data_IF_163973084660
#
_entry.id   IF_163973084660
#
_cell.length_a   1.000
_cell.length_b   1.000
_cell.length_c   1.000
_cell.angle_alpha   90.00
_cell.angle_beta   90.00
_cell.angle_gamma   90.00
#
_symmetry.space_group_name_H-M   'P 1'
#
loop_
_entity.id
_entity.type
_entity.pdbx_description
1 polymer ?
#
# COMPACT_ATOMS: atom_id res chain seq x y z
N UNK A 1 10.68 23.73 -57.85
CA UNK A 1 10.02 23.41 -56.77
C UNK A 1 10.58 23.52 -55.26
N UNK A 2 10.38 24.65 -54.73
CA UNK A 2 10.81 24.75 -53.33
C UNK A 2 9.25 24.63 -52.79
N UNK A 3 9.21 23.52 -51.86
CA UNK A 3 7.79 23.75 -50.59
C UNK A 3 8.83 24.33 -49.92
N UNK A 4 7.60 25.48 -49.30
CA UNK A 4 7.81 26.03 -47.78
C UNK A 4 6.81 25.11 -47.21
N UNK A 5 7.40 24.74 -45.83
CA UNK A 5 6.78 23.86 -44.53
C UNK A 5 6.78 25.01 -43.79
N UNK A 6 5.67 25.11 -43.34
CA UNK A 6 4.54 26.54 -42.54
C UNK A 6 5.36 25.89 -41.18
N UNK A 7 5.52 26.95 -40.64
CA UNK A 7 5.79 27.49 -38.98
C UNK A 7 4.31 27.62 -38.29
N UNK A 8 4.13 26.42 -38.01
CA UNK A 8 2.93 26.63 -36.35
C UNK A 8 3.02 26.85 -34.98
N UNK A 9 3.41 27.71 -34.63
CA UNK A 9 3.82 28.13 -33.01
C UNK A 9 2.70 27.22 -32.05
N UNK A 10 3.43 26.31 -31.42
CA UNK A 10 2.94 25.88 -30.56
C UNK A 10 3.09 26.90 -29.10
N UNK A 11 2.35 27.69 -28.78
CA UNK A 11 2.56 28.01 -26.93
C UNK A 11 3.03 26.69 -25.98
N UNK A 12 4.60 27.44 -25.14
CA UNK A 12 4.66 27.00 -24.16
C UNK A 12 3.52 26.07 -23.07
N UNK A 13 3.10 24.93 -23.17
CA UNK A 13 2.93 24.60 -21.61
C UNK A 13 3.85 24.48 -20.63
N UNK A 14 3.91 25.21 -20.15
CA UNK A 14 4.68 25.33 -19.00
C UNK A 14 3.84 23.48 -18.26
N UNK A 15 4.33 22.75 -17.58
CA UNK A 15 4.14 21.79 -17.11
C UNK A 15 5.06 22.05 -16.06
N UNK A 16 4.74 22.21 -14.77
CA UNK A 16 5.61 22.24 -13.62
C UNK A 16 5.79 20.48 -13.14
N UNK A 17 7.61 20.08 -13.15
CA UNK A 17 7.15 18.59 -12.78
C UNK A 17 7.26 18.41 -11.96
N UNK A 18 5.66 17.84 -11.77
CA UNK A 18 5.46 16.89 -10.97
C UNK A 18 6.19 15.71 -10.22
N UNK A 19 6.65 15.01 -10.94
CA UNK A 19 7.82 13.75 -11.51
C UNK A 19 9.25 13.85 -10.41
N UNK A 20 9.59 15.50 -10.50
CA UNK A 20 10.28 15.69 -10.13
C UNK A 20 10.56 15.68 -8.07
N UNK A 21 9.10 16.16 -7.60
CA UNK A 21 8.93 15.97 -5.89
C UNK A 21 8.59 14.64 -5.37
N UNK A 22 8.06 13.87 -6.24
CA UNK A 22 7.77 12.72 -6.07
C UNK A 22 8.79 12.03 -5.86
N UNK A 23 9.76 11.92 -6.44
CA UNK A 23 11.29 11.49 -6.84
C UNK A 23 11.88 11.49 -5.52
N UNK A 24 11.91 12.80 -4.66
CA UNK A 24 13.01 13.46 -3.18
C UNK A 24 12.25 12.94 -2.56
N UNK A 25 11.18 12.78 -2.02
CA UNK A 25 10.21 12.47 -0.91
C UNK A 25 10.59 10.88 -0.75
N UNK A 26 10.33 9.88 -1.67
CA UNK A 26 10.26 8.62 -1.81
C UNK A 26 12.14 8.59 -0.89
N UNK A 27 12.98 8.78 -2.09
CA UNK A 27 14.72 8.63 -1.56
C UNK A 27 14.51 9.42 -0.19
N UNK A 28 13.99 10.18 0.68
CA UNK A 28 14.22 10.91 1.77
C UNK A 28 13.35 9.96 2.97
N UNK A 29 12.40 9.26 2.55
CA UNK A 29 11.62 8.18 3.18
C UNK A 29 12.48 6.91 3.67
N UNK A 30 12.87 6.60 2.03
CA UNK A 30 13.72 5.22 1.64
C UNK A 30 14.89 4.99 2.49
N UNK A 31 15.85 6.44 2.81
CA UNK A 31 17.02 6.31 2.85
C UNK A 31 17.10 6.55 4.92
N UNK A 32 16.16 7.03 5.46
CA UNK A 32 15.83 6.86 6.69
C UNK A 32 15.41 5.44 7.27
N UNK A 33 14.45 4.49 6.56
CA UNK A 33 14.36 3.13 6.90
C UNK A 33 15.61 2.37 6.46
N UNK A 34 16.41 2.59 5.64
CA UNK A 34 17.30 1.55 4.89
C UNK A 34 18.27 1.53 5.84
N UNK A 35 18.70 2.50 6.75
CA UNK A 35 19.82 2.65 7.09
C UNK A 35 19.71 2.06 8.52
N UNK A 36 18.35 1.72 9.58
CA UNK A 36 17.99 0.82 10.14
C UNK A 36 17.89 -0.90 10.02
N UNK A 37 17.57 -0.81 8.67
CA UNK A 37 16.45 -2.43 8.47
C UNK A 37 18.01 -3.20 9.09
N UNK A 38 17.32 -4.43 9.35
CA UNK A 38 18.33 -5.66 9.49
C UNK A 38 19.05 -6.12 8.47
N UNK A 39 20.25 -6.23 8.63
CA UNK A 39 21.52 -6.75 7.31
C UNK A 39 20.66 -8.01 6.11
N UNK A 40 20.10 -9.13 6.93
CA UNK A 40 19.20 -10.03 5.90
C UNK A 40 18.13 -9.07 5.14
N UNK A 41 16.90 -8.09 5.92
CA UNK A 41 16.05 -7.48 5.09
C UNK A 41 16.39 -6.49 4.17
N UNK A 42 17.87 -5.68 4.80
CA UNK A 42 18.43 -4.67 3.56
C UNK A 42 18.59 -5.45 2.45
N UNK A 43 19.72 -6.55 2.90
CA UNK A 43 19.70 -7.15 1.33
C UNK A 43 18.53 -7.88 0.52
N UNK A 44 17.77 -8.21 1.08
CA UNK A 44 16.53 -8.82 0.71
C UNK A 44 16.46 -7.54 -0.37
N UNK A 45 15.98 -6.38 0.28
CA UNK A 45 15.43 -4.96 -0.56
C UNK A 45 16.22 -4.66 -1.53
N UNK A 46 17.37 -5.20 -1.36
CA UNK A 46 18.26 -4.73 -3.18
C UNK A 46 18.11 -5.49 -4.01
N UNK A 47 18.02 -6.80 -3.69
CA UNK A 47 17.80 -8.12 -4.30
C UNK A 47 16.28 -7.77 -5.02
N UNK A 48 15.60 -7.58 -4.56
CA UNK A 48 14.03 -7.13 -4.68
C UNK A 48 14.13 -6.21 -5.72
N UNK A 49 14.50 -5.36 -5.40
CA UNK A 49 14.89 -3.98 -6.31
C UNK A 49 15.28 -4.40 -7.26
N UNK A 50 16.35 -5.42 -8.09
CA UNK A 50 16.89 -5.73 -9.02
C UNK A 50 16.67 -7.05 -9.27
N UNK A 51 15.28 -7.52 -9.17
CA UNK A 51 14.77 -8.66 -9.52
C UNK A 51 16.06 -10.06 -9.37
N UNK A 52 16.93 -9.77 -8.38
CA UNK A 52 17.98 -10.94 -8.00
C UNK A 52 17.08 -11.58 -7.04
N UNK A 53 16.71 -11.70 -6.42
CA UNK A 53 15.90 -12.57 -5.43
C UNK A 53 15.59 -14.04 -6.16
N UNK A 54 16.54 -15.25 -5.41
CA UNK A 54 16.09 -16.19 -5.58
C UNK A 54 14.28 -16.96 -5.70
N UNK A 55 13.88 -16.53 -6.76
CA UNK A 55 12.50 -16.70 -7.50
C UNK A 55 12.92 -18.38 -8.10
N UNK A 56 11.75 -19.11 -8.15
CA UNK A 56 11.86 -20.36 -8.97
C UNK A 56 11.98 -19.82 -10.60
N UNK A 57 11.55 -18.42 -10.88
CA UNK A 57 11.79 -18.46 -12.54
C UNK A 57 12.47 -17.88 -12.60
N UNK A 58 13.91 -16.97 -11.65
CA UNK A 58 15.21 -16.48 -11.45
C UNK A 58 16.23 -17.89 -11.02
N UNK A 59 15.99 -18.89 -10.45
CA UNK A 59 16.55 -19.85 -10.50
C UNK A 59 17.18 -21.40 -11.45
N UNK A 60 15.17 -21.22 -12.12
CA UNK A 60 15.53 -21.69 -13.55
C UNK A 60 16.66 -21.02 -14.79
N UNK A 61 16.48 -19.78 -14.62
CA UNK A 61 17.40 -18.60 -15.38
C UNK A 61 18.91 -18.84 -14.82
N UNK A 62 19.21 -19.48 -13.77
CA UNK A 62 20.63 -19.30 -13.76
C UNK A 62 20.80 -21.01 -13.57
N UNK A 63 20.18 -21.76 -13.78
CA UNK A 63 20.26 -22.97 -13.89
C UNK A 63 20.49 -24.06 -13.08
N UNK A 64 20.08 -23.32 -11.50
CA UNK A 64 19.93 -23.80 -10.31
C UNK A 64 18.61 -25.10 -10.08
N UNK A 65 17.57 -24.47 -10.71
CA UNK A 65 16.12 -25.22 -10.71
C UNK A 65 16.03 -25.55 -11.91
N UNK A 66 15.35 -27.06 -12.22
CA UNK A 66 14.97 -27.51 -13.15
C UNK A 66 13.13 -26.83 -13.94
N UNK A 67 13.14 -25.98 -13.13
CA UNK A 67 11.60 -25.66 -13.07
C UNK A 67 11.39 -24.38 -12.63
N UNK A 68 10.37 -23.55 -13.05
CA UNK A 68 9.95 -22.27 -12.90
C UNK A 68 8.75 -22.19 -11.97
N UNK A 69 8.21 -23.61 -11.56
CA UNK A 69 6.89 -23.54 -11.40
C UNK A 69 6.77 -23.14 -9.23
N UNK A 70 6.09 -22.63 -9.05
CA UNK A 70 5.38 -22.55 -7.32
C UNK A 70 4.64 -23.90 -7.17
N UNK A 71 5.67 -23.95 -6.08
CA UNK A 71 5.19 -25.41 -5.03
C UNK A 71 4.02 -25.46 -4.78
N UNK A 72 2.94 -24.54 -5.03
CA UNK A 72 2.00 -24.73 -4.49
C UNK A 72 0.85 -24.35 -5.89
N UNK A 73 0.94 -23.64 -6.45
CA UNK A 73 -0.29 -23.33 -7.46
C UNK A 73 0.65 -23.60 -8.64
N UNK A 74 1.55 -23.74 -9.18
CA UNK A 74 2.46 -24.60 -10.38
C UNK A 74 2.19 -23.54 -10.97
N UNK A 75 1.79 -22.10 -11.33
CA UNK A 75 2.25 -20.87 -12.44
C UNK A 75 3.64 -20.73 -12.11
N UNK A 76 4.20 -20.02 -12.91
CA UNK A 76 5.48 -19.45 -12.73
C UNK A 76 5.61 -18.56 -11.89
N UNK A 77 6.88 -18.87 -10.54
CA UNK A 77 7.15 -18.27 -9.49
C UNK A 77 8.23 -16.79 -10.11
N UNK A 78 7.69 -15.65 -10.40
CA UNK A 78 8.42 -14.47 -10.79
C UNK A 78 7.80 -13.97 -9.31
N UNK A 79 8.95 -12.54 -9.52
CA UNK A 79 8.98 -11.90 -7.43
C UNK A 79 7.60 -11.65 -7.48
N UNK A 80 6.89 -10.75 -8.37
CA UNK A 80 5.36 -10.36 -8.24
C UNK A 80 4.83 -11.43 -7.87
N UNK A 81 4.56 -12.87 -8.44
CA UNK A 81 3.83 -14.15 -7.90
C UNK A 81 4.05 -13.98 -6.54
N UNK A 82 5.67 -14.57 -6.23
CA UNK A 82 5.65 -14.41 -4.66
C UNK A 82 4.94 -13.25 -3.83
N UNK A 83 5.00 -12.33 -4.12
CA UNK A 83 5.00 -11.01 -3.47
C UNK A 83 2.92 -10.65 -3.54
N UNK A 84 2.53 -10.80 -4.19
CA UNK A 84 1.15 -10.14 -4.40
C UNK A 84 0.23 -11.35 -5.16
N UNK A 85 0.82 -11.86 -6.31
CA UNK A 85 0.29 -12.31 -7.30
C UNK A 85 -0.36 -14.18 -7.21
N UNK A 86 0.39 -14.66 -6.40
CA UNK A 86 -0.28 -16.11 -5.68
C UNK A 86 -1.46 -16.40 -5.56
N UNK A 87 -2.16 -17.53 -6.31
CA UNK A 87 -3.75 -17.13 -6.01
C UNK A 87 -3.99 -18.14 -4.49
N UNK A 88 -2.90 -19.30 -4.67
CA UNK A 88 -2.66 -20.35 -3.22
C UNK A 88 -2.61 -19.30 -1.72
N UNK A 89 -1.40 -18.14 -2.05
CA UNK A 89 -0.77 -17.53 -0.71
C UNK A 89 -1.88 -16.65 -0.55
N UNK A 90 -3.02 -16.04 -1.97
CA UNK A 90 -4.26 -15.07 -1.12
C UNK A 90 -4.86 -15.93 -0.64
N UNK A 91 -5.29 -16.95 -1.07
CA UNK A 91 -6.67 -17.80 -0.43
C UNK A 91 -6.05 -18.84 1.16
N UNK A 92 -4.70 -18.58 1.40
CA UNK A 92 -4.07 -18.84 2.74
C UNK A 92 -3.95 -18.02 3.31
N UNK A 93 -4.22 -16.73 3.22
CA UNK A 93 -3.96 -15.28 3.95
C UNK A 93 -2.49 -14.95 4.27
N UNK A 94 -1.92 -15.08 3.16
CA UNK A 94 -0.23 -14.42 3.13
C UNK A 94 -0.49 -12.97 3.19
N UNK A 95 -1.23 -12.45 1.95
CA UNK A 95 -1.54 -11.16 1.89
C UNK A 95 -2.53 -10.24 2.69
N UNK A 96 -3.33 -10.90 3.19
CA UNK A 96 -4.39 -10.71 3.83
C UNK A 96 -3.38 -10.39 5.74
N UNK A 97 -2.47 -11.45 6.32
CA UNK A 97 -1.70 -10.93 7.18
C UNK A 97 -0.71 -10.11 7.11
N UNK A 98 -0.37 -9.38 5.84
CA UNK A 98 0.91 -8.33 5.57
C UNK A 98 -0.55 -7.06 5.37
N UNK A 99 -1.86 -7.20 5.25
CA UNK A 99 -1.89 -5.76 4.96
C UNK A 99 -3.10 -5.51 6.22
N UNK A 100 -3.30 -6.63 6.86
CA UNK A 100 -4.13 -6.64 8.45
C UNK A 100 -2.92 -6.05 9.59
N UNK A 101 -1.61 -6.47 9.22
CA UNK A 101 -0.62 -6.20 9.82
C UNK A 101 -0.05 -5.01 9.41
N UNK A 102 -0.24 -4.15 8.27
CA UNK A 102 -0.45 -2.37 8.40
C UNK A 102 -1.38 -2.03 8.78
N UNK A 103 -2.66 -2.60 8.70
CA UNK A 103 -4.08 -1.60 8.98
C UNK A 103 -3.93 -1.89 10.29
N UNK A 104 -3.59 -2.41 11.38
CA UNK A 104 -3.51 -2.71 12.41
C UNK A 104 -2.74 -1.80 13.63
N UNK A 105 -1.54 -1.44 12.88
CA UNK A 105 -0.82 0.13 12.81
C UNK A 105 -1.28 1.11 12.65
N UNK A 106 -1.92 1.35 11.46
CA UNK A 106 -2.46 2.47 11.34
C UNK A 106 -4.00 2.57 12.05
N UNK A 107 -4.95 1.28 12.41
CA UNK A 107 -6.08 1.53 13.88
C UNK A 107 -5.37 2.18 14.77
N UNK A 108 -3.52 1.41 15.70
CA UNK A 108 -3.24 1.99 16.67
C UNK A 108 -2.97 3.24 16.89
N UNK A 109 -2.73 3.98 15.60
CA UNK A 109 -2.22 5.11 15.78
C UNK A 109 -3.72 5.90 15.69
N UNK A 110 -4.29 5.82 15.13
CA UNK A 110 -5.92 6.65 14.77
C UNK A 110 -6.90 6.19 16.25
N UNK A 111 -6.55 5.65 17.26
CA UNK A 111 -6.90 5.35 18.43
C UNK A 111 -6.72 6.71 19.54
N UNK A 112 -5.38 6.58 19.16
CA UNK A 112 -5.03 8.05 19.84
C UNK A 112 -5.58 9.50 19.83
N UNK A 113 -6.82 9.44 18.54
CA UNK A 113 -7.32 10.60 18.03
C UNK A 113 -8.08 10.61 19.30
N UNK A 114 -8.40 12.07 19.88
CA UNK A 114 -9.54 12.72 20.82
C UNK A 114 -10.58 12.58 20.04
N UNK A 115 -11.73 12.59 21.09
CA UNK A 115 -13.27 12.89 20.45
C UNK A 115 -13.74 12.04 19.08
N UNK A 116 -13.23 10.83 18.77
CA UNK A 116 -13.33 10.05 17.28
C UNK A 116 -13.93 8.71 17.77
N UNK A 117 -14.95 8.17 16.94
CA UNK A 117 -14.94 6.99 16.73
C UNK A 117 -14.40 5.98 15.66
N UNK A 118 -13.52 5.34 15.92
CA UNK A 118 -12.95 3.96 14.83
C UNK A 118 -13.55 2.72 15.13
N UNK A 119 -13.55 2.50 13.42
CA UNK A 119 -13.78 1.20 13.08
C UNK A 119 -12.84 0.56 11.72
N UNK A 120 -12.62 -0.45 11.99
CA UNK A 120 -11.76 -1.37 11.23
C UNK A 120 -12.35 -2.75 11.13
N UNK A 121 -11.57 -3.20 10.22
CA UNK A 121 -11.76 -4.64 9.28
C UNK A 121 -10.75 -5.50 9.99
N UNK A 122 -10.31 -5.77 11.19
CA UNK A 122 -9.70 -6.27 12.45
C UNK A 122 -10.01 -6.77 13.04
N UNK A 123 -9.50 -8.27 13.82
CA UNK A 123 -10.11 -8.65 15.07
C UNK A 123 -9.93 -7.62 16.40
N UNK A 124 -11.24 -7.69 16.96
CA UNK A 124 -11.38 -6.14 18.43
C UNK A 124 -11.41 -5.01 17.97
N UNK A 125 -12.05 -4.87 16.46
CA UNK A 125 -12.87 -3.41 16.42
C UNK A 125 -14.28 -3.70 16.06
N UNK A 126 -14.73 -2.45 15.85
CA UNK A 126 -15.97 -2.68 15.81
C UNK A 126 -16.04 -2.69 14.36
N UNK A 127 -16.89 -3.83 13.74
CA UNK A 127 -16.92 -3.43 12.33
C UNK A 127 -17.34 -2.55 11.48
N UNK A 128 -16.61 -2.11 9.94
CA UNK A 128 -17.30 -0.60 9.03
C UNK A 128 -18.52 -0.99 8.99
N UNK A 129 -18.75 -2.38 8.63
CA UNK A 129 -20.37 -2.46 8.14
C UNK A 129 -21.54 -1.82 8.99
N UNK A 130 -20.97 -1.35 10.09
CA UNK A 130 -22.20 -0.65 11.21
C UNK A 130 -22.74 0.50 10.43
N UNK A 131 -21.88 1.24 9.60
CA UNK A 131 -21.77 2.45 9.14
C UNK A 131 -22.46 2.10 7.83
N UNK A 132 -21.28 1.39 6.95
CA UNK A 132 -21.22 1.29 5.14
C UNK A 132 -22.18 0.21 5.11
N UNK A 133 -23.02 -0.78 5.86
CA UNK A 133 -23.71 -1.91 5.35
C UNK A 133 -22.51 -2.97 4.79
N UNK A 134 -23.26 -4.04 4.21
CA UNK A 134 -22.20 -5.25 4.35
C UNK A 134 -21.48 -5.28 2.32
N UNK A 135 -22.27 -4.52 1.84
CA UNK A 135 -21.82 -5.09 0.59
C UNK A 135 -20.36 -4.35 -0.03
N UNK A 136 -20.27 -3.11 0.64
CA UNK A 136 -18.49 -2.57 0.59
C UNK A 136 -18.25 -2.33 1.63
N UNK A 137 -17.27 -3.41 2.24
CA UNK A 137 -16.45 -2.82 3.74
C UNK A 137 -15.28 -2.11 3.79
N UNK A 138 -15.13 -0.93 3.73
CA UNK A 138 -13.94 -0.23 3.96
C UNK A 138 -13.00 -0.91 4.94
N UNK A 139 -11.61 -1.05 5.00
CA UNK A 139 -10.61 -1.33 6.22
C UNK A 139 -10.58 -0.40 7.27
N UNK A 140 -10.91 0.65 7.25
CA UNK A 140 -10.93 1.69 8.35
C UNK A 140 -11.92 2.85 8.45
N UNK A 141 -12.54 3.09 9.03
CA UNK A 141 -13.62 4.38 9.06
C UNK A 141 -13.29 5.07 10.72
N UNK A 142 -13.46 6.52 10.20
CA UNK A 142 -13.01 7.17 11.21
C UNK A 142 -14.48 8.33 11.59
N UNK A 143 -15.62 8.64 12.57
CA UNK A 143 -16.20 9.56 12.70
C UNK A 143 -15.74 10.79 13.72
N UNK A 144 -15.96 11.66 13.63
CA UNK A 144 -15.79 13.01 14.09
C UNK A 144 -16.96 13.37 14.65
N UNK A 145 -16.60 14.28 16.07
CA UNK A 145 -17.97 14.70 16.45
C UNK A 145 -18.57 16.13 15.74
N UNK A 146 -17.63 16.81 14.27
CA UNK A 146 -18.31 17.60 13.64
C UNK A 146 -18.84 17.03 12.25
N UNK A 147 -19.26 16.12 12.66
CA UNK A 147 -19.78 14.94 11.54
C UNK A 147 -19.21 14.58 10.57
N UNK A 148 -17.85 14.75 10.39
CA UNK A 148 -17.00 14.79 9.42
C UNK A 148 -17.00 12.70 9.23
N UNK A 149 -16.77 12.37 8.32
CA UNK A 149 -16.35 10.36 8.20
C UNK A 149 -15.31 10.39 7.43
N UNK A 150 -14.09 9.85 7.67
CA UNK A 150 -13.16 9.51 6.48
C UNK A 150 -13.42 8.39 6.53
N UNK A 151 -13.16 7.32 5.28
CA UNK A 151 -13.14 6.12 4.60
C UNK A 151 -11.72 5.97 4.38
N UNK A 152 -11.09 4.59 5.33
CA UNK A 152 -10.01 4.08 4.27
C UNK A 152 -9.95 2.80 3.94
N UNK A 153 -9.02 2.97 2.60
CA UNK A 153 -9.31 2.10 1.80
C UNK A 153 -7.48 1.52 1.54
N UNK A 154 -6.94 0.44 2.05
CA UNK A 154 -5.78 0.09 1.95
C UNK A 154 -5.59 -0.86 1.20
N UNK A 155 -4.05 -0.81 0.37
CA UNK A 155 -3.95 -1.83 -0.77
C UNK A 155 -2.46 -1.75 -0.24
N UNK A 156 -1.66 -2.94 -0.16
CA UNK A 156 -0.27 -3.54 0.01
C UNK A 156 0.03 -4.50 -1.56
N UNK A 157 0.19 -3.94 -2.77
CA UNK A 157 0.83 -4.52 -3.42
C UNK A 157 1.36 -4.52 -4.41
N UNK A 158 1.92 -4.72 -5.09
CA UNK A 158 3.20 -4.79 -6.31
C UNK A 158 2.75 -3.33 -6.90
N UNK A 159 4.19 -2.79 -7.04
CA UNK A 159 4.62 -1.51 -7.58
C UNK A 159 3.75 -1.24 -8.85
N UNK A 160 3.54 -1.75 -10.17
CA UNK A 160 3.14 -1.91 -11.30
C UNK A 160 2.02 -1.84 -11.09
N UNK A 161 1.10 -2.26 -10.00
CA UNK A 161 -0.79 -2.52 -10.09
C UNK A 161 -1.33 -1.40 -9.12
N UNK A 162 -0.25 -0.12 -8.12
CA UNK A 162 -0.87 0.69 -7.68
C UNK A 162 -1.79 1.83 -7.75
N UNK A 163 -1.64 2.05 -9.05
CA UNK A 163 -2.31 3.24 -9.51
C UNK A 163 -3.38 3.04 -10.34
N UNK A 164 -3.22 1.58 -11.09
CA UNK A 164 -4.49 1.22 -11.78
C UNK A 164 -5.43 0.86 -10.75
N UNK A 165 -4.93 0.18 -9.42
CA UNK A 165 -6.01 0.13 -8.00
C UNK A 165 -6.36 1.00 -7.52
N UNK A 166 -5.92 1.96 -7.17
CA UNK A 166 -6.33 3.17 -7.13
C UNK A 166 -7.22 3.83 -7.14
N UNK A 167 -7.07 4.17 -8.62
CA UNK A 167 -8.18 4.29 -9.23
C UNK A 167 -9.49 3.83 -9.58
N UNK A 168 -9.13 2.68 -9.70
CA UNK A 168 -10.57 1.46 -9.72
C UNK A 168 -10.98 1.69 -8.38
N UNK A 169 -10.71 1.43 -6.47
CA UNK A 169 -11.06 1.67 -5.53
C UNK A 169 -11.82 2.97 -5.57
N UNK A 170 -11.19 3.98 -5.95
CA UNK A 170 -11.72 5.52 -6.09
C UNK A 170 -12.99 5.28 -6.57
N UNK A 171 -13.12 5.15 -8.01
CA UNK A 171 -14.35 4.46 -9.06
C UNK A 171 -15.40 3.98 -7.35
N UNK A 172 -15.00 2.76 -6.90
CA UNK A 172 -15.75 1.45 -6.70
C UNK A 172 -16.22 2.33 -5.05
N UNK A 173 -15.41 3.10 -4.74
CA UNK A 173 -16.24 3.84 -3.12
C UNK A 173 -17.19 5.30 -3.70
N UNK A 174 -17.06 5.44 -5.02
CA UNK A 174 -18.24 6.54 -5.17
C UNK A 174 -19.68 7.02 -4.49
N UNK A 175 -20.27 5.98 -5.15
CA UNK A 175 -21.82 6.09 -4.59
C UNK A 175 -21.95 5.30 -2.83
N UNK A 176 -20.99 4.73 -2.36
CA UNK A 176 -21.19 5.02 -0.76
C UNK A 176 -20.53 6.04 -0.34
N UNK A 177 -19.66 7.02 -0.98
CA UNK A 177 -19.50 8.58 -0.41
C UNK A 177 -20.69 9.49 -0.45
N UNK A 178 -21.12 9.01 -1.77
CA UNK A 178 -22.46 9.94 -2.16
C UNK A 178 -23.58 9.57 -0.90
N UNK A 179 -23.85 8.07 -0.19
CA UNK A 179 -24.96 7.98 0.87
C UNK A 179 -24.42 8.21 2.34
N UNK A 180 -23.26 8.44 2.52
CA UNK A 180 -22.99 8.92 3.38
C UNK A 180 -23.01 10.73 3.66
N UNK A 181 -22.58 10.91 2.57
CA UNK A 181 -22.85 12.86 2.36
C UNK A 181 -24.67 12.98 3.06
N UNK A 182 -25.63 12.13 2.72
CA UNK A 182 -26.57 12.31 3.04
C UNK A 182 -26.13 12.37 5.02
N UNK A 183 -25.77 11.52 5.74
CA UNK A 183 -25.60 11.72 7.23
C UNK A 183 -24.39 12.52 7.92
N UNK A 184 -23.53 12.98 7.40
CA UNK A 184 -22.14 13.24 7.84
C UNK A 184 -22.41 14.56 6.87
N UNK A 185 -21.60 15.80 7.30
CA UNK A 185 -21.08 17.37 6.81
C UNK A 185 -20.03 17.37 5.54
N UNK A 186 -19.08 16.31 6.10
CA UNK A 186 -17.90 15.93 5.34
C UNK A 186 -17.53 14.11 4.94
N UNK A 187 -17.57 13.70 3.91
CA UNK A 187 -16.62 12.48 3.52
C UNK A 187 -15.64 12.78 3.33
N UNK A 188 -15.02 12.19 3.59
CA UNK A 188 -13.51 12.11 2.88
C UNK A 188 -12.87 10.50 2.68
N UNK A 189 -12.95 9.96 1.04
CA UNK A 189 -12.54 9.41 0.96
C UNK A 189 -10.68 9.07 0.81
N UNK A 190 -9.76 8.05 1.87
CA UNK A 190 -8.63 8.41 1.55
C UNK A 190 -8.11 6.54 0.72
N UNK A 191 -7.62 6.70 0.12
CA UNK A 191 -6.98 5.82 -0.79
C UNK A 191 -5.45 5.47 -0.46
N UNK A 192 -5.32 4.69 0.34
CA UNK A 192 -3.65 3.98 0.63
C UNK A 192 -3.32 3.00 0.06
N UNK A 193 -3.03 3.03 -1.15
CA UNK A 193 -2.46 2.23 -1.94
C UNK A 193 -0.35 2.33 -1.42
N UNK A 194 0.20 0.96 -1.34
CA UNK A 194 1.33 1.00 -0.94
C UNK A 194 2.14 -0.05 -1.46
N UNK A 195 3.25 0.13 -1.89
CA UNK A 195 4.08 -1.13 -2.34
C UNK A 195 4.56 -2.05 -1.09
N UNK A 196 4.97 -3.07 -1.69
CA UNK A 196 5.16 -4.51 -1.06
C UNK A 196 6.90 -3.88 -0.30
N UNK A 197 7.40 -3.06 -1.10
CA UNK A 197 8.76 -2.25 -0.64
C UNK A 197 8.93 -0.92 -0.54
N UNK A 198 8.80 0.16 -1.45
CA UNK A 198 8.98 1.42 -1.37
C UNK A 198 8.38 2.53 -1.47
N UNK A 199 7.55 2.18 -3.22
CA UNK A 199 6.81 3.15 -3.77
C UNK A 199 5.68 3.66 -2.68
N UNK A 200 5.84 5.04 -2.49
CA UNK A 200 4.54 5.79 -2.00
C UNK A 200 4.56 7.56 -2.82
N UNK A 201 4.49 6.72 -4.37
CA UNK A 201 4.30 7.57 -4.91
C UNK A 201 2.87 8.05 -5.27
N UNK A 202 1.89 8.86 -4.91
CA UNK A 202 0.27 9.40 -4.81
C UNK A 202 -0.09 9.49 -3.72
N UNK A 203 0.08 7.94 -2.99
CA UNK A 203 -1.07 7.56 -2.13
C UNK A 203 -0.66 7.86 -1.09
N UNK A 204 0.40 8.52 -0.48
CA UNK A 204 1.10 9.13 0.71
C UNK A 204 0.11 10.65 0.59
N UNK A 205 -0.47 11.29 -0.26
CA UNK A 205 -0.57 12.44 -0.14
C UNK A 205 -2.09 12.47 0.66
N UNK A 206 -3.51 11.19 0.07
CA UNK A 206 -4.13 11.54 1.02
C UNK A 206 -4.54 10.84 2.55
N UNK A 207 -3.39 10.22 2.82
CA UNK A 207 -3.40 9.49 4.31
C UNK A 207 -2.41 10.29 5.32
N UNK A 208 -1.26 11.27 4.39
CA UNK A 208 -0.82 12.19 5.26
C UNK A 208 -1.77 13.52 5.25
N UNK A 209 -2.50 14.02 4.28
CA UNK A 209 -3.44 14.93 4.23
C UNK A 209 -4.66 14.67 5.77
N UNK A 210 -5.13 13.41 6.06
CA UNK A 210 -6.33 12.71 6.79
C UNK A 210 -5.08 13.06 7.77
N UNK A 211 -3.64 12.77 8.12
CA UNK A 211 -2.94 12.81 9.83
C UNK A 211 -3.29 14.04 9.61
N UNK A 212 -2.87 15.08 8.88
CA UNK A 212 -2.45 16.89 8.74
C UNK A 212 -3.71 17.51 9.94
N UNK A 213 -5.09 16.97 8.96
CA UNK A 213 -6.74 17.01 9.33
C UNK A 213 -6.67 16.86 10.86
N UNK A 214 -6.31 15.74 11.08
CA UNK A 214 -6.26 14.94 12.60
C UNK A 214 -5.53 15.51 13.49
N UNK A 215 -4.83 16.67 13.03
CA UNK A 215 -3.87 17.36 14.20
C UNK A 215 -2.58 16.89 14.52
N UNK A 216 -2.06 15.63 14.06
CA UNK A 216 -1.00 15.21 13.96
C UNK A 216 0.56 15.60 13.66
N UNK A 217 1.29 16.24 14.14
CA UNK A 217 2.11 16.96 13.73
C UNK A 217 3.32 16.28 12.59
N UNK A 218 3.85 17.22 12.01
CA UNK A 218 5.02 16.90 11.28
C UNK A 218 6.08 15.66 11.41
N UNK A 219 6.24 15.81 12.37
CA UNK A 219 7.42 14.57 13.22
C UNK A 219 6.80 12.88 13.27
N UNK A 220 5.83 13.42 13.83
CA UNK A 220 4.48 12.40 13.98
C UNK A 220 3.85 11.66 12.55
N UNK A 221 3.81 12.19 11.78
CA UNK A 221 3.37 12.15 10.09
C UNK A 221 4.63 11.12 9.74
N UNK A 222 5.37 11.80 9.59
CA UNK A 222 7.02 11.67 9.04
C UNK A 222 7.09 9.83 9.66
N UNK A 223 6.92 9.67 10.92
CA UNK A 223 7.46 8.78 11.73
C UNK A 223 6.59 7.32 11.57
N UNK A 224 5.16 7.93 11.27
CA UNK A 224 4.10 6.63 11.06
C UNK A 224 4.32 5.99 9.42
N UNK A 225 4.41 7.10 8.75
CA UNK A 225 4.80 6.88 7.13
C UNK A 225 6.08 5.24 7.36
N UNK A 226 7.24 6.49 7.99
CA UNK A 226 8.08 5.62 7.84
C UNK A 226 8.00 4.06 8.76
N UNK A 227 7.20 3.86 9.59
CA UNK A 227 6.82 2.74 10.12
C UNK A 227 5.94 1.73 9.58
N UNK A 228 5.06 2.42 8.58
CA UNK A 228 4.40 1.49 7.34
C UNK A 228 5.27 1.28 6.76
N UNK A 229 5.88 1.69 5.95
CA UNK A 229 7.27 1.26 5.00
C UNK A 229 7.50 0.11 5.30
N UNK A 230 8.14 0.19 7.20
CA UNK A 230 8.94 -0.80 7.41
C UNK A 230 8.47 -2.11 7.81
N UNK A 231 7.02 -2.26 7.96
CA UNK A 231 6.06 -3.27 7.90
C UNK A 231 5.55 -4.16 6.50
N UNK A 232 5.86 -3.14 5.86
CA UNK A 232 5.58 -3.20 4.14
C UNK A 232 6.65 -4.64 3.93
N UNK A 233 7.77 -3.66 3.94
CA UNK A 233 9.40 -4.56 3.68
C UNK A 233 9.27 -5.93 4.60
N UNK A 234 8.99 -5.89 5.96
CA UNK A 234 9.64 -7.04 6.81
C UNK A 234 8.50 -8.54 7.05
N UNK A 235 7.00 -7.37 6.18
CA UNK A 235 6.55 -8.44 6.32
C UNK A 235 6.58 -9.25 4.40
N UNK A 236 6.68 -8.61 3.88
CA UNK A 236 7.05 -9.07 2.37
C UNK A 236 8.46 -9.47 2.14
N UNK A 237 9.63 -9.66 3.17
CA UNK A 237 10.66 -10.13 3.29
C UNK A 237 9.97 -11.46 4.15
N UNK A 238 8.91 -11.41 5.40
CA UNK A 238 8.80 -12.92 5.82
C UNK A 238 7.80 -14.11 4.86
N UNK A 239 6.82 -13.47 3.92
CA UNK A 239 6.15 -14.14 2.65
C UNK A 239 7.13 -14.85 2.05
N UNK A 240 8.31 -13.56 1.87
CA UNK A 240 9.14 -14.72 0.68
C UNK A 240 9.96 -15.72 1.40
N UNK A 241 10.54 -15.43 2.75
CA UNK A 241 10.92 -16.74 3.39
C UNK A 241 9.97 -17.67 3.52
N UNK A 242 8.72 -17.56 3.54
CA UNK A 242 8.10 -18.46 3.57
C UNK A 242 7.42 -19.53 2.13
N UNK A 243 8.19 -18.74 1.12
CA UNK A 243 7.44 -19.09 -0.12
C UNK A 243 7.72 -20.34 -0.77
N UNK A 244 8.22 -21.49 0.08
CA UNK A 244 8.41 -22.54 -0.03
C UNK A 244 7.87 -23.73 1.37
N UNK A 245 7.01 -23.23 2.25
CA UNK A 245 6.70 -23.16 3.44
C UNK A 245 5.56 -23.29 3.83
N UNK A 246 4.64 -24.20 3.90
CA UNK A 246 3.23 -24.27 4.85
C UNK A 246 3.15 -22.84 5.70
N UNK A 247 1.86 -22.39 5.75
CA UNK A 247 1.32 -21.06 6.06
C UNK A 247 0.80 -21.22 7.90
N UNK A 248 1.59 -20.55 8.45
CA UNK A 248 1.17 -20.90 10.43
C UNK A 248 0.40 -19.62 10.70
N UNK A 249 -0.20 -19.00 9.71
CA UNK A 249 -0.83 -18.24 10.29
C UNK A 249 0.03 -17.08 11.51
N UNK A 250 0.68 -16.55 11.46
CA UNK A 250 1.46 -15.81 12.52
C UNK A 250 0.56 -14.41 12.91
N UNK A 251 0.84 -14.08 14.21
CA UNK A 251 0.77 -12.89 14.88
C UNK A 251 0.71 -11.73 13.78
N UNK A 252 -0.13 -10.68 14.02
CA UNK A 252 0.09 -9.91 13.34
C UNK A 252 1.56 -8.80 13.92
N UNK A 253 2.47 -8.20 13.00
CA UNK A 253 3.42 -7.52 13.22
C UNK A 253 3.33 -6.62 14.58
N UNK A 254 3.74 -6.90 15.61
CA UNK A 254 3.98 -5.94 16.58
C UNK A 254 5.16 -4.67 16.04
N UNK A 255 4.79 -3.54 16.35
CA UNK A 255 5.50 -2.40 15.57
C UNK A 255 6.49 -1.91 16.78
#
# INVERSE_FOLDING_TARGET
MKTSFNTTSFHKAHFSPISLNIHTLIQLYWSSVQSKLPKNIFNFTIRYINNTLPTRKNLLKWGISPTSECSFCLNPESLLHVVAGCKTYLNEGHFTWRHDSVLNFIASILKSVNHCNLYADLPGYISPSVITGDELLPDLLITLENKCIYILELTVGFESNLLTNATRKRQKYQDQINEQLKNYEKVKFVNLSISSLVDFSHPSLDFTAMLKDLKFDEQCRKYYVRKIINICIRSSYYIFCKRNKEWDNPQLMSY
#
